data_IF_834441031746
#
_entry.id   IF_834441031746
#
_cell.length_a   1.000
_cell.length_b   1.000
_cell.length_c   1.000
_cell.angle_alpha   90.00
_cell.angle_beta   90.00
_cell.angle_gamma   90.00
#
_symmetry.space_group_name_H-M   'P 1'
#
loop_
_entity.id
_entity.type
_entity.pdbx_description
1 polymer ?
#
# COMPACT_ATOMS: atom_id res chain seq x y z
N UNK A 1 -39.12 -3.67 -42.30
CA UNK A 1 -38.02 -4.45 -41.39
C UNK A 1 -37.60 -3.09 -40.56
N UNK A 2 -38.24 -2.59 -39.96
CA UNK A 2 -37.55 -1.31 -39.01
C UNK A 2 -38.86 -1.89 -37.72
N UNK A 3 -39.88 -2.51 -38.18
CA UNK A 3 -40.82 -3.07 -36.97
C UNK A 3 -40.55 -4.51 -35.98
N UNK A 4 -39.52 -4.77 -36.45
CA UNK A 4 -39.23 -6.26 -36.01
C UNK A 4 -38.24 -5.59 -34.88
N UNK A 5 -37.62 -4.93 -34.96
CA UNK A 5 -36.53 -4.36 -34.01
C UNK A 5 -37.13 -3.12 -32.43
N UNK A 6 -38.41 -2.77 -32.68
CA UNK A 6 -39.50 -1.86 -32.23
C UNK A 6 -40.05 -2.70 -31.11
N UNK A 7 -40.10 -3.81 -31.66
CA UNK A 7 -40.92 -4.77 -30.66
C UNK A 7 -40.36 -5.79 -28.88
N UNK A 8 -38.58 -6.08 -28.85
CA UNK A 8 -38.18 -6.42 -27.72
C UNK A 8 -38.08 -4.87 -27.13
N UNK A 9 -38.07 -3.75 -27.26
CA UNK A 9 -37.42 -2.57 -26.84
C UNK A 9 -39.66 -2.17 -25.92
N UNK A 10 -40.26 -2.05 -27.32
CA UNK A 10 -41.44 -1.68 -26.36
C UNK A 10 -42.25 -2.77 -25.53
N UNK A 11 -41.65 -4.25 -25.68
CA UNK A 11 -41.79 -5.05 -24.23
C UNK A 11 -41.35 -4.68 -22.73
N UNK A 12 -39.79 -4.59 -23.41
CA UNK A 12 -39.28 -3.94 -22.18
C UNK A 12 -39.96 -2.90 -21.47
N UNK A 13 -40.03 -1.95 -22.00
CA UNK A 13 -40.41 -0.47 -21.56
C UNK A 13 -41.95 -0.89 -21.22
N UNK A 14 -43.08 -1.58 -21.78
CA UNK A 14 -44.00 -1.72 -20.61
C UNK A 14 -44.01 -2.66 -20.15
N UNK A 15 -43.04 -3.40 -19.70
CA UNK A 15 -42.99 -4.51 -18.66
C UNK A 15 -42.18 -3.62 -17.60
N UNK A 16 -41.04 -2.79 -17.80
CA UNK A 16 -40.37 -2.41 -16.89
C UNK A 16 -39.91 -0.47 -16.73
N UNK A 17 -40.78 -0.14 -17.56
CA UNK A 17 -40.98 1.59 -17.57
C UNK A 17 -39.63 1.88 -17.83
N UNK A 18 -39.26 2.64 -16.80
CA UNK A 18 -37.88 4.15 -16.69
C UNK A 18 -36.76 2.64 -16.31
N UNK A 19 -36.52 1.62 -15.89
CA UNK A 19 -35.64 0.29 -15.48
C UNK A 19 -35.72 -0.23 -16.99
N UNK A 20 -35.91 0.09 -18.08
CA UNK A 20 -35.67 -0.42 -19.27
C UNK A 20 -34.31 0.22 -19.97
N UNK A 21 -34.63 1.72 -19.38
CA UNK A 21 -33.15 2.79 -19.69
C UNK A 21 -31.76 2.15 -19.27
N UNK A 22 -31.38 1.38 -17.93
CA UNK A 22 -30.71 0.74 -17.20
C UNK A 22 -30.47 -0.35 -17.64
N UNK A 23 -30.55 -0.95 -18.10
CA UNK A 23 -30.68 -2.47 -19.12
C UNK A 23 -29.46 -2.44 -20.16
N UNK A 24 -29.57 -1.55 -20.98
CA UNK A 24 -28.07 -1.18 -21.57
C UNK A 24 -26.93 -0.51 -20.84
N UNK A 25 -27.16 0.22 -20.25
CA UNK A 25 -25.67 0.61 -19.14
C UNK A 25 -25.35 -0.37 -18.28
N UNK A 26 -26.29 -1.32 -18.12
CA UNK A 26 -25.87 -2.29 -17.19
C UNK A 26 -25.08 -2.71 -18.34
N UNK A 27 -26.07 -3.68 -19.35
CA UNK A 27 -24.49 -4.79 -20.02
C UNK A 27 -23.72 -4.28 -20.50
N UNK A 28 -23.67 -2.50 -20.64
CA UNK A 28 -22.29 -1.92 -21.15
C UNK A 28 -21.02 -1.96 -19.88
N UNK A 29 -21.31 -1.55 -18.98
CA UNK A 29 -20.72 -1.94 -17.64
C UNK A 29 -19.88 -3.40 -17.27
N UNK A 30 -21.24 -4.21 -17.65
CA UNK A 30 -20.91 -5.83 -17.68
C UNK A 30 -19.84 -6.40 -18.72
N UNK A 31 -19.87 -5.68 -19.71
CA UNK A 31 -19.03 -5.69 -20.74
C UNK A 31 -17.61 -5.15 -21.14
N UNK A 32 -17.91 -4.28 -20.46
CA UNK A 32 -16.64 -3.36 -19.89
C UNK A 32 -15.40 -4.34 -18.83
N UNK A 33 -16.47 -4.83 -17.65
CA UNK A 33 -16.22 -5.16 -17.11
C UNK A 33 -15.25 -6.78 -16.98
N UNK A 34 -15.89 -7.64 -17.44
CA UNK A 34 -15.45 -8.94 -18.61
C UNK A 34 -13.94 -8.35 -19.44
N UNK A 35 -14.09 -7.70 -20.25
CA UNK A 35 -13.30 -7.10 -21.03
C UNK A 35 -11.46 -6.54 -20.67
N UNK A 36 -11.87 -6.22 -19.31
CA UNK A 36 -10.92 -5.43 -18.49
C UNK A 36 -9.95 -6.54 -17.35
N UNK A 37 -8.91 -6.35 -17.71
CA UNK A 37 -7.67 -7.22 -17.51
C UNK A 37 -7.96 -7.09 -15.64
N UNK A 38 -8.88 -6.39 -15.11
CA UNK A 38 -8.74 -6.18 -13.33
C UNK A 38 -9.88 -6.90 -12.90
N UNK A 39 -9.65 -7.97 -13.28
CA UNK A 39 -10.86 -9.14 -13.21
C UNK A 39 -10.58 -9.51 -11.82
N UNK A 40 -11.51 -8.68 -10.41
CA UNK A 40 -11.93 -9.32 -9.27
C UNK A 40 -13.16 -9.50 -8.75
N UNK A 41 -13.42 -11.12 -8.75
CA UNK A 41 -14.99 -11.84 -8.55
C UNK A 41 -15.98 -11.20 -7.65
N UNK A 42 -15.07 -10.31 -6.77
CA UNK A 42 -15.95 -9.50 -5.50
C UNK A 42 -17.08 -8.71 -6.30
N UNK A 43 -16.69 -7.75 -7.39
CA UNK A 43 -16.51 -6.55 -8.39
C UNK A 43 -17.69 -7.24 -9.04
N UNK A 44 -17.98 -8.33 -9.68
CA UNK A 44 -18.97 -8.75 -10.45
C UNK A 44 -20.66 -9.10 -9.57
N UNK A 45 -19.92 -9.43 -8.11
CA UNK A 45 -20.65 -9.87 -7.44
C UNK A 45 -21.77 -8.57 -6.77
N UNK A 46 -21.35 -7.34 -6.65
CA UNK A 46 -21.61 -5.98 -6.63
C UNK A 46 -21.96 -5.36 -7.57
N UNK A 47 -21.91 -5.82 -9.16
CA UNK A 47 -22.13 -5.24 -9.89
C UNK A 47 -23.62 -5.86 -10.22
N UNK A 48 -24.01 -7.34 -10.51
CA UNK A 48 -24.96 -8.43 -10.41
C UNK A 48 -26.22 -7.87 -9.24
N UNK A 49 -25.78 -7.30 -7.85
CA UNK A 49 -26.74 -7.20 -7.02
C UNK A 49 -27.51 -5.56 -7.02
N UNK A 50 -26.70 -4.75 -8.31
CA UNK A 50 -27.36 -3.70 -8.44
C UNK A 50 -27.99 -3.52 -9.18
N UNK A 51 -28.80 -4.74 -9.87
CA UNK A 51 -29.54 -4.58 -10.54
C UNK A 51 -30.77 -4.66 -9.78
N UNK A 52 -30.99 -5.20 -8.83
CA UNK A 52 -31.91 -5.65 -7.84
C UNK A 52 -32.55 -4.18 -7.41
N UNK A 53 -32.24 -3.51 -6.62
CA UNK A 53 -32.96 -1.55 -6.33
C UNK A 53 -33.33 -1.08 -7.56
N UNK A 54 -32.65 -0.91 -8.70
CA UNK A 54 -33.01 -0.21 -9.84
C UNK A 54 -34.79 -1.30 -10.70
N UNK A 55 -34.76 -2.55 -9.92
CA UNK A 55 -36.17 -3.51 -10.63
C UNK A 55 -37.65 -2.71 -9.38
N UNK A 56 -37.10 -2.75 -8.05
CA UNK A 56 -38.14 -2.81 -7.33
C UNK A 56 -37.97 -0.99 -7.14
N UNK A 57 -37.31 -0.04 -7.71
CA UNK A 57 -37.91 1.25 -7.69
C UNK A 57 -38.36 1.81 -8.76
N UNK A 58 -37.97 0.94 -10.01
CA UNK A 58 -39.49 1.02 -11.27
C UNK A 58 -41.03 0.79 -10.73
N UNK A 59 -41.01 -0.62 -9.93
CA UNK A 59 -41.85 -0.98 -9.55
C UNK A 59 -42.95 -0.13 -8.41
N UNK A 60 -41.84 0.30 -7.55
CA UNK A 60 -42.68 1.24 -6.84
C UNK A 60 -43.22 2.48 -6.84
N UNK A 61 -42.31 3.44 -8.19
CA UNK A 61 -43.02 4.12 -8.94
C UNK A 61 -43.99 3.76 -9.76
N UNK A 62 -43.91 3.03 -10.43
CA UNK A 62 -45.26 2.58 -11.07
C UNK A 62 -46.82 2.15 -10.09
N UNK A 63 -46.48 1.86 -8.60
CA UNK A 63 -47.24 1.79 -7.43
C UNK A 63 -47.91 3.36 -7.19
N UNK A 64 -46.95 3.79 -7.10
CA UNK A 64 -46.56 5.11 -6.50
C UNK A 64 -47.92 6.40 -7.60
N UNK A 65 -47.49 6.44 -8.29
CA UNK A 65 -48.34 6.60 -10.30
C UNK A 65 -49.21 6.25 -10.94
N UNK A 66 -50.05 5.18 -10.15
CA UNK A 66 -50.85 4.27 -10.71
C UNK A 66 -52.03 5.41 -11.26
N UNK A 67 -52.45 6.46 -10.84
CA UNK A 67 -53.86 7.58 -11.90
C UNK A 67 -52.87 7.76 -12.95
N UNK A 68 -51.59 7.66 -13.24
CA UNK A 68 -50.83 8.40 -14.44
C UNK A 68 -50.40 7.71 -15.51
N UNK A 69 -49.79 6.63 -14.84
CA UNK A 69 -48.59 5.29 -15.47
C UNK A 69 -49.75 4.44 -16.24
N UNK A 70 -49.11 3.88 -17.01
CA UNK A 70 -49.52 2.24 -17.51
C UNK A 70 -48.95 1.43 -16.24
N UNK A 71 -49.66 0.48 -15.82
CA UNK A 71 -49.22 -0.44 -14.92
C UNK A 71 -49.05 -1.45 -15.37
N UNK A 72 -47.80 -1.96 -14.73
CA UNK A 72 -47.49 -3.82 -14.96
C UNK A 72 -48.52 -4.84 -14.67
N UNK A 73 -48.46 -6.15 -15.06
CA UNK A 73 -49.97 -6.57 -14.40
C UNK A 73 -49.56 -7.37 -12.83
N UNK A 74 -48.06 -7.14 -12.44
CA UNK A 74 -47.56 -7.01 -11.18
C UNK A 74 -47.83 -6.19 -10.33
N UNK A 75 -47.90 -4.55 -10.79
CA UNK A 75 -47.64 -3.50 -9.80
C UNK A 75 -49.70 -3.51 -9.76
N UNK A 76 -50.47 -3.71 -10.70
CA UNK A 76 -51.55 -3.61 -10.60
C UNK A 76 -52.41 -5.06 -9.83
N UNK A 77 -51.45 -6.18 -9.35
CA UNK A 77 -52.17 -7.49 -8.45
C UNK A 77 -51.65 -6.52 -7.26
N UNK A 78 -50.66 -5.75 -6.87
CA UNK A 78 -50.07 -4.77 -5.59
C UNK A 78 -51.07 -3.86 -5.20
N UNK A 79 -51.72 -3.27 -5.98
CA UNK A 79 -52.47 -2.15 -6.02
C UNK A 79 -54.04 -2.60 -5.61
N UNK A 80 -54.29 -3.80 -6.47
CA UNK A 80 -55.76 -4.24 -5.80
C UNK A 80 -55.67 -5.24 -4.78
N UNK A 81 -54.83 -5.26 -4.17
CA UNK A 81 -54.86 -6.37 -3.10
C UNK A 81 -54.27 -5.59 -2.11
N UNK A 82 -53.73 -4.62 -1.66
CA UNK A 82 -52.86 -3.99 -0.99
C UNK A 82 -53.29 -2.45 -0.93
N UNK A 83 -53.84 -1.50 -1.90
CA UNK A 83 -53.86 -0.43 -2.02
C UNK A 83 -52.58 -0.28 -2.48
N UNK A 84 -52.54 1.30 -3.35
CA UNK A 84 -51.39 2.00 -3.95
C UNK A 84 -50.47 2.85 -2.28
N UNK A 85 -51.29 3.27 -1.76
CA UNK A 85 -50.35 3.61 -0.30
C UNK A 85 -49.70 2.72 0.35
N UNK A 86 -50.32 1.62 0.79
CA UNK A 86 -49.99 1.07 1.72
C UNK A 86 -48.85 -0.06 0.76
N UNK A 87 -49.04 -0.90 -0.40
CA UNK A 87 -48.07 -1.48 -1.46
C UNK A 87 -46.90 -0.29 -1.67
N UNK A 88 -47.07 0.78 -2.09
CA UNK A 88 -46.33 1.34 -2.01
C UNK A 88 -45.09 1.77 -0.72
N UNK A 89 -45.67 1.91 0.73
CA UNK A 89 -44.71 1.76 1.52
C UNK A 89 -44.05 0.43 2.16
N UNK A 90 -44.31 -0.19 1.67
CA UNK A 90 -44.03 -2.14 1.30
C UNK A 90 -42.92 -1.83 0.63
N UNK A 91 -43.36 -1.65 -0.50
CA UNK A 91 -41.99 -1.97 -1.68
C UNK A 91 -41.09 -0.82 -1.48
N UNK A 92 -40.94 0.08 -0.87
CA UNK A 92 -40.15 1.37 -0.43
C UNK A 92 -39.05 0.86 0.56
N UNK A 93 -39.93 -0.01 1.57
CA UNK A 93 -39.20 -0.59 2.44
C UNK A 93 -38.23 -1.79 1.97
N UNK A 94 -38.60 -2.71 1.02
CA UNK A 94 -38.29 -3.70 0.73
C UNK A 94 -36.70 -3.24 -0.51
N UNK A 95 -37.22 -2.07 -1.23
CA UNK A 95 -35.94 -1.19 -1.15
C UNK A 95 -34.60 -0.93 -0.74
N UNK A 96 -35.39 -0.30 0.82
CA UNK A 96 -34.16 0.25 1.83
C UNK A 96 -33.43 -0.68 2.35
N UNK A 97 -34.15 -2.26 2.27
CA UNK A 97 -33.38 -3.01 2.71
C UNK A 97 -32.28 -3.90 1.33
N UNK A 98 -32.57 -4.13 0.46
CA UNK A 98 -32.08 -4.42 -0.30
C UNK A 98 -30.89 -3.19 -0.47
N UNK A 99 -30.90 -2.05 -0.62
CA UNK A 99 -29.57 -0.96 -0.52
C UNK A 99 -28.50 -1.02 0.56
N UNK A 100 -29.55 -1.38 2.08
CA UNK A 100 -28.68 -2.24 3.10
C UNK A 100 -27.90 -3.16 2.97
N UNK A 101 -28.05 -4.66 2.21
CA UNK A 101 -27.68 -5.61 2.01
C UNK A 101 -26.56 -5.43 0.86
N UNK A 102 -26.66 -3.95 0.09
CA UNK A 102 -25.25 -4.01 -0.43
C UNK A 102 -24.16 -3.45 0.51
N UNK A 103 -24.75 -2.42 0.98
CA UNK A 103 -23.51 -1.65 2.00
C UNK A 103 -23.47 -2.91 2.59
N UNK A 104 -23.59 -3.50 3.38
CA UNK A 104 -23.30 -4.80 4.11
C UNK A 104 -22.52 -5.65 3.59
N UNK A 105 -22.65 -5.78 2.39
CA UNK A 105 -21.67 -7.16 1.39
C UNK A 105 -20.81 -6.38 0.97
N UNK A 106 -20.76 -4.69 0.59
CA UNK A 106 -19.84 -4.00 -0.12
C UNK A 106 -18.77 -3.87 1.45
N UNK A 107 -19.19 -3.77 2.88
CA UNK A 107 -18.58 -3.70 4.24
C UNK A 107 -17.67 -4.65 4.09
N UNK A 108 -18.25 -6.58 3.91
CA UNK A 108 -17.38 -7.25 4.12
C UNK A 108 -16.42 -7.64 3.01
N UNK A 109 -16.80 -7.56 2.01
CA UNK A 109 -15.87 -7.37 0.48
C UNK A 109 -14.86 -6.82 0.50
N UNK A 110 -15.09 -5.45 1.05
CA UNK A 110 -14.16 -4.08 1.40
C UNK A 110 -14.00 -3.78 2.38
N UNK A 111 -13.40 -4.74 4.01
CA UNK A 111 -13.30 -3.98 4.87
C UNK A 111 -12.75 -2.15 4.89
N UNK A 112 -13.13 -1.77 5.23
CA UNK A 112 -12.76 -0.19 5.25
C UNK A 112 -11.66 -0.46 6.05
N UNK A 113 -10.16 0.13 5.93
CA UNK A 113 -8.93 0.22 6.38
C UNK A 113 -9.18 0.59 7.81
N UNK A 114 -8.64 -0.37 8.79
CA UNK A 114 -8.80 0.11 10.01
C UNK A 114 -8.98 1.91 10.34
N UNK A 115 -9.39 2.54 10.87
CA UNK A 115 -9.72 3.56 10.93
C UNK A 115 -9.49 3.75 12.53
N UNK A 116 -8.14 3.50 13.09
CA UNK A 116 -7.22 3.94 14.37
C UNK A 116 -8.01 5.39 14.85
N UNK A 117 -8.15 5.65 15.98
CA UNK A 117 -8.56 6.57 16.26
C UNK A 117 -8.34 7.58 16.89
N UNK A 118 -7.42 8.18 15.99
CA UNK A 118 -6.31 9.31 16.59
C UNK A 118 -5.74 10.03 15.03
N UNK A 119 -6.47 10.29 14.58
CA UNK A 119 -5.61 11.42 13.42
C UNK A 119 -6.75 12.94 13.90
N UNK A 120 -5.91 13.86 14.85
CA UNK A 120 -6.83 15.20 14.92
C UNK A 120 -6.38 16.06 13.21
N UNK A 121 -7.35 16.60 12.54
CA UNK A 121 -7.40 17.08 11.80
C UNK A 121 -6.43 18.56 12.21
N UNK A 122 -4.96 18.49 12.09
CA UNK A 122 -4.47 19.74 11.57
C UNK A 122 -4.62 19.95 10.02
N UNK A 123 -5.25 20.89 9.56
CA UNK A 123 -5.21 21.71 8.63
C UNK A 123 -4.22 22.67 8.17
N UNK A 124 -3.53 21.76 7.59
CA UNK A 124 -2.10 22.34 6.78
C UNK A 124 -2.76 23.31 6.68
N UNK A 125 -2.19 24.90 7.10
CA UNK A 125 -2.53 26.04 6.28
C UNK A 125 -2.07 25.87 5.23
N UNK A 126 -2.71 26.07 3.76
CA UNK A 126 -2.29 26.96 3.09
C UNK A 126 -1.37 28.01 2.92
N UNK A 127 -0.24 28.14 2.71
CA UNK A 127 0.76 29.50 2.55
C UNK A 127 0.87 29.03 0.61
N UNK A 128 0.07 29.84 0.06
CA UNK A 128 0.29 30.29 -1.40
C UNK A 128 1.15 31.57 -1.16
N UNK A 129 1.90 32.08 -1.69
CA UNK A 129 2.52 33.31 -2.58
C UNK A 129 3.85 33.31 -2.75
N UNK A 130 3.85 33.97 -4.25
CA UNK A 130 3.76 33.51 -5.56
C UNK A 130 5.52 33.75 -6.07
N UNK A 131 5.31 32.21 -7.26
CA UNK A 131 6.34 32.09 -7.82
C UNK A 131 5.40 31.77 -9.42
N UNK A 132 5.72 32.49 -10.25
CA UNK A 132 5.67 32.03 -11.71
C UNK A 132 5.35 30.73 -12.23
N UNK A 133 4.16 30.92 -13.04
CA UNK A 133 3.66 30.17 -13.99
C UNK A 133 4.58 30.22 -15.15
N UNK A 134 5.03 28.97 -15.51
CA UNK A 134 5.63 28.15 -16.62
C UNK A 134 4.60 27.61 -17.40
N UNK A 135 4.24 27.58 -18.67
CA UNK A 135 3.26 26.93 -19.20
C UNK A 135 3.48 25.79 -19.60
N UNK A 136 2.98 25.10 -19.03
CA UNK A 136 2.54 23.40 -18.99
C UNK A 136 2.75 22.72 -20.82
N UNK A 137 3.56 23.63 -21.69
CA UNK A 137 3.07 23.50 -23.08
C UNK A 137 4.58 23.17 -23.50
N UNK A 138 5.52 23.35 -22.79
CA UNK A 138 7.02 23.16 -23.84
C UNK A 138 7.27 21.48 -23.23
N UNK A 139 6.99 21.51 -21.93
CA UNK A 139 7.54 19.75 -21.12
C UNK A 139 7.18 18.97 -22.28
N UNK A 140 6.20 18.49 -22.61
CA UNK A 140 5.26 17.88 -23.41
C UNK A 140 6.11 17.35 -24.91
N UNK A 141 6.41 18.49 -25.30
CA UNK A 141 6.69 18.96 -27.02
C UNK A 141 8.45 18.12 -26.95
N UNK A 142 9.30 18.59 -25.41
CA UNK A 142 10.47 17.99 -25.34
C UNK A 142 10.57 16.51 -25.15
N UNK A 143 9.68 16.03 -24.49
CA UNK A 143 9.38 14.19 -24.73
C UNK A 143 9.04 13.66 -25.81
N UNK A 144 8.32 14.55 -27.08
CA UNK A 144 7.81 13.72 -28.10
C UNK A 144 8.72 14.38 -29.21
N UNK A 145 10.01 14.85 -29.29
CA UNK A 145 10.75 15.80 -30.30
C UNK A 145 11.91 13.93 -29.96
N UNK A 146 12.43 13.63 -28.37
CA UNK A 146 13.29 12.98 -27.95
C UNK A 146 12.54 11.45 -29.07
N UNK A 147 11.49 10.97 -28.70
CA UNK A 147 10.68 9.84 -29.51
C UNK A 147 10.49 9.95 -30.74
N UNK A 148 10.41 11.02 -31.65
CA UNK A 148 9.99 11.01 -32.62
C UNK A 148 11.69 11.08 -33.39
N UNK A 149 12.98 11.33 -32.94
CA UNK A 149 14.60 11.46 -33.15
C UNK A 149 14.52 9.68 -33.49
N UNK A 150 13.69 8.81 -33.09
CA UNK A 150 14.34 7.27 -33.18
C UNK A 150 13.63 6.77 -34.06
N UNK A 151 12.51 7.48 -34.72
CA UNK A 151 11.02 6.71 -35.56
C UNK A 151 11.56 6.82 -36.97
N UNK A 152 12.32 7.72 -37.13
CA UNK A 152 12.31 7.72 -38.36
C UNK A 152 14.00 7.64 -39.04
N UNK A 153 14.09 6.21 -39.35
CA UNK A 153 15.45 5.87 -39.71
C UNK A 153 14.68 4.96 -40.99
N UNK A 154 15.28 5.15 -41.82
CA UNK A 154 14.67 4.81 -43.51
C UNK A 154 15.22 3.24 -43.31
N UNK A 155 14.24 2.52 -44.17
CA UNK A 155 14.74 0.77 -44.25
C UNK A 155 15.81 0.32 -45.43
N UNK A 156 17.28 0.73 -45.25
CA UNK A 156 18.27 0.53 -46.28
C UNK A 156 17.97 -1.06 -46.20
N UNK A 157 18.49 -1.06 -47.51
CA UNK A 157 18.85 -2.55 -48.21
C UNK A 157 19.76 -3.75 -47.04
N UNK A 158 19.81 -4.52 -47.14
CA UNK A 158 19.93 -6.06 -46.43
C UNK A 158 21.84 -5.49 -46.75
N UNK A 159 22.68 -5.41 -45.84
CA UNK A 159 23.93 -5.24 -45.91
C UNK A 159 24.26 -6.07 -45.61
N UNK A 160 25.08 -7.10 -46.92
CA UNK A 160 25.66 -8.13 -46.47
C UNK A 160 26.70 -8.09 -45.33
N UNK A 161 26.44 -8.87 -44.07
CA UNK A 161 27.42 -9.00 -43.07
C UNK A 161 28.59 -9.34 -43.40
N UNK A 162 29.24 -8.73 -43.92
CA UNK A 162 30.86 -8.94 -43.58
C UNK A 162 30.98 -9.32 -42.32
N UNK A 163 31.84 -10.57 -42.05
CA UNK A 163 32.29 -11.25 -40.94
C UNK A 163 33.63 -10.12 -40.13
N UNK A 164 33.37 -9.07 -39.38
CA UNK A 164 34.25 -8.27 -38.65
C UNK A 164 35.11 -9.28 -37.93
N UNK A 165 35.52 -9.87 -38.44
CA UNK A 165 36.87 -10.33 -37.59
C UNK A 165 37.14 -9.95 -36.37
N UNK A 166 37.14 -10.72 -35.35
CA UNK A 166 36.43 -9.92 -33.96
C UNK A 166 38.73 -10.13 -33.23
N UNK A 167 38.86 -9.22 -33.65
CA UNK A 167 40.44 -9.17 -33.40
C UNK A 167 40.16 -8.51 -32.13
N UNK A 168 40.55 -9.90 -30.88
CA UNK A 168 40.00 -9.84 -29.82
C UNK A 168 41.23 -8.61 -29.04
N UNK A 169 40.46 -7.73 -28.97
CA UNK A 169 41.05 -7.01 -27.78
C UNK A 169 40.95 -7.01 -26.20
N UNK A 170 41.83 -7.63 -25.57
CA UNK A 170 41.67 -8.43 -24.35
C UNK A 170 40.84 -7.48 -23.39
N UNK A 171 40.30 -7.59 -22.91
CA UNK A 171 39.85 -6.10 -22.07
C UNK A 171 40.39 -6.38 -20.92
N UNK A 172 41.51 -5.21 -20.93
CA UNK A 172 42.07 -5.32 -19.26
C UNK A 172 41.18 -5.66 -18.13
N UNK A 173 41.98 -6.79 -17.41
CA UNK A 173 41.23 -7.26 -16.35
C UNK A 173 40.87 -6.15 -15.74
N UNK A 174 39.36 -6.07 -15.37
CA UNK A 174 38.92 -4.80 -14.37
C UNK A 174 39.16 -5.50 -12.93
N UNK A 175 39.94 -4.82 -12.95
CA UNK A 175 39.93 -4.12 -11.47
C UNK A 175 39.52 -3.19 -10.27
N UNK A 176 38.58 -3.72 -9.85
CA UNK A 176 37.73 -2.62 -8.41
C UNK A 176 38.81 -1.28 -8.10
N UNK A 177 39.01 0.11 -7.91
CA UNK A 177 39.42 0.83 -6.68
C UNK A 177 38.55 0.28 -5.84
N UNK A 178 39.06 -0.76 -4.97
CA UNK A 178 38.36 -1.26 -3.80
C UNK A 178 38.96 -0.56 -2.33
N UNK A 179 40.12 0.30 -2.54
CA UNK A 179 40.74 1.25 -1.63
C UNK A 179 40.16 2.43 -1.99
N UNK A 180 40.23 2.96 -0.78
CA UNK A 180 39.63 4.68 -0.94
C UNK A 180 38.47 5.33 -1.36
N UNK A 181 37.51 4.66 -2.51
CA UNK A 181 36.29 5.09 -2.91
C UNK A 181 35.63 5.32 -1.95
N UNK A 182 35.29 4.06 -1.12
CA UNK A 182 34.47 4.18 -0.33
C UNK A 182 34.75 4.70 1.48
N UNK A 183 33.91 6.16 1.62
CA UNK A 183 34.04 6.82 2.79
C UNK A 183 33.62 5.79 4.11
N UNK A 184 35.09 6.16 4.89
CA UNK A 184 34.90 5.34 6.30
C UNK A 184 33.93 6.94 7.18
N UNK A 185 33.09 5.97 8.10
CA UNK A 185 32.15 6.76 9.49
C UNK A 185 32.91 6.67 10.45
N UNK A 186 33.34 7.89 11.06
CA UNK A 186 33.48 7.27 13.22
C UNK A 186 32.49 6.86 13.65
N UNK A 187 31.75 5.89 13.42
CA UNK A 187 30.72 5.24 14.42
C UNK A 187 31.07 5.20 15.56
N UNK A 188 30.86 5.87 16.64
CA UNK A 188 31.10 5.76 18.08
C UNK A 188 31.16 4.27 18.69
N UNK A 189 30.84 3.77 19.78
CA UNK A 189 30.34 2.67 19.73
C UNK A 189 28.84 2.63 20.45
N UNK A 190 28.07 2.69 19.58
CA UNK A 190 26.59 2.76 19.17
C UNK A 190 26.00 1.85 19.98
N UNK A 191 26.08 0.82 20.35
CA UNK A 191 25.95 -0.71 21.03
C UNK A 191 25.86 -1.01 22.29
N UNK A 192 27.15 0.88 23.29
CA UNK A 192 27.04 1.13 24.76
C UNK A 192 25.88 1.56 25.53
N UNK A 193 25.61 0.91 26.12
CA UNK A 193 24.40 1.48 27.11
C UNK A 193 25.01 2.39 27.93
N UNK A 194 24.67 3.64 27.65
CA UNK A 194 24.93 4.97 28.56
C UNK A 194 23.93 4.91 29.92
N UNK A 195 24.04 6.20 30.47
CA UNK A 195 23.19 6.45 31.89
C UNK A 195 21.84 7.02 31.06
N UNK A 196 22.07 7.66 29.79
CA UNK A 196 20.87 8.35 29.20
C UNK A 196 20.00 7.01 28.63
N UNK A 197 20.05 5.92 28.09
CA UNK A 197 19.51 4.39 27.71
C UNK A 197 19.03 4.41 29.21
N UNK A 198 19.40 3.89 30.59
CA UNK A 198 18.75 3.52 31.42
C UNK A 198 18.14 4.49 32.38
N UNK A 199 18.47 5.93 31.87
CA UNK A 199 17.24 6.72 32.40
C UNK A 199 16.07 6.63 31.83
N UNK A 200 16.34 6.54 30.13
CA UNK A 200 15.13 5.86 29.21
C UNK A 200 13.78 4.60 29.73
N UNK A 201 14.82 4.07 30.46
CA UNK A 201 14.31 2.37 30.60
C UNK A 201 13.30 2.79 31.93
N UNK A 202 13.49 3.94 32.72
CA UNK A 202 13.28 4.43 33.84
C UNK A 202 11.76 5.34 33.84
N UNK A 203 12.07 5.90 33.05
CA UNK A 203 10.86 7.04 32.89
C UNK A 203 10.02 5.69 31.66
N UNK A 204 10.43 4.89 31.32
CA UNK A 204 9.52 4.27 30.37
C UNK A 204 8.50 3.47 31.57
N UNK A 205 9.38 2.87 32.42
CA UNK A 205 8.82 2.09 33.23
C UNK A 205 7.84 2.84 34.20
N UNK A 206 8.23 4.01 34.79
CA UNK A 206 7.38 4.89 35.70
C UNK A 206 6.14 5.25 34.45
N UNK A 207 6.36 5.68 33.22
CA UNK A 207 5.13 5.82 32.42
C UNK A 207 4.37 5.09 32.30
N UNK A 208 4.55 3.25 31.91
CA UNK A 208 3.82 2.50 31.91
C UNK A 208 3.01 2.39 33.53
N UNK A 209 3.36 2.51 34.68
CA UNK A 209 2.63 2.80 36.11
C UNK A 209 2.33 3.99 36.44
N UNK A 210 2.15 5.00 35.74
CA UNK A 210 1.35 6.22 35.56
C UNK A 210 0.18 5.54 35.22
N UNK A 211 -0.09 4.58 33.90
CA UNK A 211 -1.39 4.65 33.14
C UNK A 211 -1.55 3.23 34.08
N UNK A 212 -1.04 2.23 35.16
CA UNK A 212 -1.51 1.44 35.81
C UNK A 212 -1.52 0.51 35.08
N UNK A 213 -0.09 0.34 35.01
CA UNK A 213 0.45 -0.96 33.84
C UNK A 213 1.83 -1.37 35.12
N UNK A 214 1.30 -2.48 35.77
CA UNK A 214 2.85 -3.10 36.03
C UNK A 214 3.51 -3.83 35.15
N UNK A 215 4.93 -3.57 34.87
CA UNK A 215 5.59 -3.99 33.96
C UNK A 215 7.14 -3.64 34.72
N UNK A 216 7.65 -5.01 34.17
CA UNK A 216 9.30 -4.96 34.80
C UNK A 216 10.34 -4.46 33.25
N UNK A 217 11.28 -3.72 33.14
CA UNK A 217 12.19 -3.84 31.89
C UNK A 217 13.18 -5.02 32.30
N UNK A 218 13.06 -5.65 31.26
CA UNK A 218 14.40 -7.44 31.46
C UNK A 218 15.11 -7.22 31.02
N UNK A 219 15.29 -6.40 29.60
CA UNK A 219 16.54 -6.16 28.91
C UNK A 219 16.77 -5.14 28.09
N UNK A 220 17.81 -4.69 27.55
CA UNK A 220 17.67 -3.50 26.64
C UNK A 220 18.23 -3.54 25.31
N UNK A 221 18.71 -3.85 24.35
CA UNK A 221 19.28 -3.66 23.10
C UNK A 221 19.33 -2.50 22.19
N UNK A 222 20.48 -1.72 22.41
CA UNK A 222 21.11 -0.73 21.84
C UNK A 222 21.28 -0.73 20.55
N UNK A 223 20.56 -0.98 19.28
CA UNK A 223 21.11 -1.33 17.85
C UNK A 223 21.60 0.35 17.52
N UNK A 224 22.45 0.76 16.30
CA UNK A 224 22.48 2.00 15.31
C UNK A 224 21.41 3.15 15.73
N UNK A 225 20.58 2.96 14.81
CA UNK A 225 19.14 3.45 14.85
C UNK A 225 18.19 3.90 15.85
N UNK A 226 17.65 2.63 16.27
CA UNK A 226 16.97 2.20 17.45
C UNK A 226 17.40 1.50 18.65
N UNK A 227 16.95 1.63 19.69
CA UNK A 227 16.86 0.77 21.19
C UNK A 227 15.83 0.51 21.52
N UNK A 228 15.40 -1.07 21.47
CA UNK A 228 14.49 -2.12 22.08
C UNK A 228 14.67 -2.31 23.47
N UNK A 229 13.87 -1.85 24.03
CA UNK A 229 13.45 -2.07 25.64
C UNK A 229 12.39 -3.24 25.43
N UNK A 230 13.09 -4.24 26.11
CA UNK A 230 12.17 -5.87 26.59
C UNK A 230 11.19 -5.57 27.84
N UNK A 231 10.30 -5.50 28.08
CA UNK A 231 9.38 -5.21 29.06
C UNK A 231 8.54 -6.24 29.28
N UNK A 232 8.44 -6.69 30.29
CA UNK A 232 7.95 -8.56 31.55
C UNK A 232 6.40 -7.53 31.60
N UNK A 233 5.10 -7.54 30.91
CA UNK A 233 4.11 -7.46 31.79
C UNK A 233 3.81 -8.20 32.89
N UNK A 234 2.98 -7.38 33.86
CA UNK A 234 2.59 -8.55 35.01
C UNK A 234 1.30 -9.01 34.67
N UNK A 235 0.98 -10.40 35.01
CA UNK A 235 -0.17 -11.07 35.03
C UNK A 235 -1.37 -10.30 34.45
N UNK A 236 -2.28 -10.66 33.38
CA UNK A 236 -3.60 -10.36 33.12
C UNK A 236 -3.61 -9.03 32.55
N UNK A 237 -2.21 -7.95 32.43
CA UNK A 237 -1.95 -7.14 31.49
C UNK A 237 -2.12 -7.46 29.98
N UNK A 238 -3.25 -6.43 29.43
CA UNK A 238 -3.40 -6.69 27.99
C UNK A 238 -2.51 -5.96 27.05
N UNK A 239 -1.90 -6.89 26.04
CA UNK A 239 -0.85 -6.44 25.37
C UNK A 239 -1.20 -4.70 24.62
N UNK A 240 -2.88 -4.91 23.75
CA UNK A 240 -3.43 -3.98 23.45
C UNK A 240 -3.26 -2.57 24.51
N UNK A 241 -3.16 -2.59 25.98
CA UNK A 241 -2.87 -1.57 26.66
C UNK A 241 -2.12 -0.76 26.30
N UNK A 242 -0.92 -1.85 26.43
CA UNK A 242 0.31 -0.95 26.20
C UNK A 242 0.92 -0.72 24.54
N UNK A 243 0.08 -1.34 23.79
CA UNK A 243 0.04 -0.57 22.16
C UNK A 243 0.03 0.23 22.02
N UNK A 244 -1.89 1.41 22.63
CA UNK A 244 -2.32 2.31 22.77
C UNK A 244 -1.75 3.36 23.72
N UNK A 245 -0.49 2.79 24.60
CA UNK A 245 0.53 3.93 24.92
C UNK A 245 1.65 4.31 23.75
N UNK A 246 1.92 3.88 22.92
CA UNK A 246 2.64 4.38 22.09
C UNK A 246 2.96 5.74 21.77
N UNK A 247 1.89 6.18 21.87
CA UNK A 247 2.03 8.13 21.59
C UNK A 247 2.48 8.78 23.08
N UNK A 248 1.74 8.11 24.16
CA UNK A 248 2.14 8.62 25.39
C UNK A 248 3.74 8.38 25.72
N UNK A 249 3.83 7.06 25.39
CA UNK A 249 5.31 6.74 25.91
C UNK A 249 6.43 7.42 24.97
N UNK A 250 5.73 7.69 23.50
CA UNK A 250 7.09 8.68 22.10
C UNK A 250 7.23 10.08 23.22
N UNK A 251 5.90 10.82 23.56
CA UNK A 251 6.05 12.13 24.42
C UNK A 251 6.92 12.15 25.57
N UNK A 252 7.07 11.00 26.12
CA UNK A 252 7.58 11.18 27.64
C UNK A 252 8.99 10.68 27.46
N UNK A 253 9.46 9.85 26.45
CA UNK A 253 10.76 9.82 26.30
C UNK A 253 11.45 10.58 25.00
N UNK A 254 10.52 11.85 25.02
CA UNK A 254 10.42 12.99 23.90
C UNK A 254 11.50 12.19 22.56
N UNK A 255 10.76 11.00 21.84
CA UNK A 255 10.82 10.28 20.95
C UNK A 255 10.21 10.87 19.55
N UNK A 256 10.32 11.24 18.28
CA UNK A 256 9.61 10.98 17.27
C UNK A 256 8.36 10.21 17.10
N UNK A 257 8.90 8.86 17.42
CA UNK A 257 7.72 7.81 17.41
C UNK A 257 8.34 6.17 18.38
N UNK A 258 7.27 5.58 18.77
CA UNK A 258 7.54 4.73 19.03
C UNK A 258 7.25 2.83 18.44
N UNK A 259 7.95 2.06 17.96
CA UNK A 259 7.17 1.14 17.58
C UNK A 259 7.45 0.39 18.87
N UNK A 260 5.79 -0.58 19.09
CA UNK A 260 5.70 -1.45 19.79
C UNK A 260 5.49 -3.33 19.33
N UNK A 261 6.91 -3.78 19.69
CA UNK A 261 6.35 -5.28 19.05
C UNK A 261 6.01 -6.11 20.28
N UNK A 262 4.89 -6.88 20.10
CA UNK A 262 4.25 -7.81 20.66
C UNK A 262 3.46 -8.66 20.02
N UNK A 263 3.73 -10.36 20.67
CA UNK A 263 4.96 -10.61 21.64
C UNK A 263 6.19 -10.53 20.51
N UNK A 264 7.77 -10.68 21.50
CA UNK A 264 8.87 -10.89 20.96
C UNK A 264 9.26 -12.31 21.26
N UNK A 265 9.36 -12.82 19.48
CA UNK A 265 9.39 -14.09 19.36
C UNK A 265 10.01 -14.69 20.17
N UNK A 266 9.69 -15.46 20.58
CA UNK A 266 10.67 -16.91 21.83
C UNK A 266 10.41 -16.19 22.81
N UNK A 267 10.39 -15.26 23.22
CA UNK A 267 9.78 -14.64 24.66
C UNK A 267 8.67 -13.97 25.06
N UNK A 268 8.16 -13.69 26.42
CA UNK A 268 7.27 -13.68 27.05
C UNK A 268 7.32 -12.35 27.71
N UNK A 269 7.90 -11.35 26.68
CA UNK A 269 7.98 -9.67 26.67
C UNK A 269 6.97 -9.00 25.49
N UNK A 270 7.28 -7.95 25.56
CA UNK A 270 6.99 -6.88 24.76
C UNK A 270 8.42 -6.02 24.40
N UNK A 271 8.90 -5.70 22.91
CA UNK A 271 9.37 -4.88 22.51
C UNK A 271 9.14 -3.44 22.66
N UNK A 272 9.68 -2.54 22.86
CA UNK A 272 9.51 -1.01 22.85
C UNK A 272 10.72 -0.53 22.04
N UNK A 273 10.66 -0.32 20.88
CA UNK A 273 11.77 0.16 20.28
C UNK A 273 11.39 1.77 20.00
N UNK A 274 12.28 2.24 20.57
CA UNK A 274 12.66 3.90 20.80
C UNK A 274 13.68 4.26 19.82
N UNK A 275 13.36 5.40 18.89
CA UNK A 275 14.80 6.16 18.19
C UNK A 275 15.79 6.54 19.09
N UNK A 276 17.01 6.52 18.47
CA UNK A 276 17.87 6.81 19.59
C UNK A 276 18.04 8.46 19.11
N UNK A 277 18.74 9.09 20.50
CA UNK A 277 19.28 10.17 20.19
C UNK A 277 20.04 10.73 19.30
N UNK A 278 20.88 10.37 19.61
CA UNK A 278 22.54 9.83 17.92
C UNK A 278 22.17 8.80 17.31
N UNK A 279 21.90 8.53 16.06
CA UNK A 279 21.49 7.50 15.07
C UNK A 279 23.14 7.47 14.93
N UNK A 280 23.70 6.46 14.32
CA UNK A 280 24.86 6.22 13.90
C UNK A 280 25.24 5.64 12.40
N UNK A 281 25.45 5.58 11.33
CA UNK A 281 25.43 5.61 9.96
C UNK A 281 26.10 4.38 10.15
N UNK A 282 25.13 3.34 9.01
CA UNK A 282 25.54 1.84 8.90
C UNK A 282 25.71 2.57 7.27
N UNK A 283 27.18 2.57 7.40
CA UNK A 283 28.06 2.41 5.88
C UNK A 283 28.08 1.51 5.44
N UNK A 284 28.18 1.52 3.65
CA UNK A 284 28.35 0.34 2.92
C UNK A 284 30.12 0.28 2.95
N UNK A 285 30.65 0.57 3.45
CA UNK A 285 32.14 0.20 3.40
C UNK A 285 32.28 -1.03 4.80
N UNK A 286 31.78 -0.38 5.64
CA UNK A 286 31.75 -1.26 7.33
C UNK A 286 30.98 -2.40 6.35
N UNK A 287 30.27 -2.86 6.07
CA UNK A 287 29.34 -4.31 5.62
C UNK A 287 30.46 -5.03 4.60
N UNK A 288 31.06 -4.44 3.42
CA UNK A 288 31.58 -5.28 2.43
C UNK A 288 32.81 -5.53 3.01
N UNK A 289 33.60 -5.32 4.43
CA UNK A 289 34.74 -5.60 4.43
C UNK A 289 34.50 -6.98 5.61
N UNK A 290 33.43 -7.18 5.84
CA UNK A 290 33.04 -8.55 6.75
C UNK A 290 32.95 -9.53 5.92
N UNK A 291 33.46 -10.47 7.15
CA UNK A 291 33.71 -12.02 6.85
C UNK A 291 32.35 -12.78 6.29
N UNK A 292 31.44 -12.07 6.92
CA UNK A 292 30.17 -12.26 6.05
C UNK A 292 29.94 -12.11 4.68
N UNK A 293 30.29 -10.99 4.47
CA UNK A 293 30.29 -10.87 2.80
C UNK A 293 30.95 -11.26 2.13
N UNK A 294 32.30 -11.42 2.25
CA UNK A 294 33.73 -11.88 1.73
C UNK A 294 33.79 -13.05 1.72
N UNK A 295 33.47 -13.76 2.68
CA UNK A 295 33.81 -15.52 2.92
C UNK A 295 32.17 -16.10 2.56
N UNK A 296 30.92 -15.55 2.07
CA UNK A 296 30.02 -16.76 1.84
C UNK A 296 30.15 -17.42 0.81
N UNK A 297 28.81 -18.03 0.43
CA UNK A 297 28.80 -19.45 -0.36
C UNK A 297 27.59 -18.74 -1.37
N UNK A 298 27.44 -17.37 -1.52
CA UNK A 298 26.32 -16.89 -1.97
C UNK A 298 26.56 -16.67 -2.90
N UNK A 299 25.48 -16.67 -4.29
CA UNK A 299 26.09 -16.49 -5.35
C UNK A 299 26.10 -15.20 -5.94
N UNK A 300 24.77 -14.45 -5.51
CA UNK A 300 24.87 -13.15 -5.31
C UNK A 300 24.58 -12.40 -4.47
N UNK A 301 25.41 -12.28 -3.77
CA UNK A 301 25.34 -11.37 -2.00
C UNK A 301 25.04 -10.02 -2.07
N UNK A 302 23.98 -9.36 -1.48
CA UNK A 302 23.65 -8.25 -1.44
C UNK A 302 23.66 -7.69 -0.06
N UNK A 303 24.41 -6.29 0.44
CA UNK A 303 23.65 -5.95 1.56
C UNK A 303 22.69 -5.00 1.69
N UNK A 304 21.78 -5.33 2.60
CA UNK A 304 20.74 -4.54 3.02
C UNK A 304 20.74 -3.56 4.19
N UNK A 305 21.74 -4.17 4.93
CA UNK A 305 22.48 -2.96 6.04
C UNK A 305 22.69 -3.77 6.91
N UNK A 306 21.96 -3.41 8.34
CA UNK A 306 22.18 -3.66 9.99
C UNK A 306 20.43 -3.84 10.52
N UNK A 307 20.25 -5.26 11.08
CA UNK A 307 19.41 -5.00 11.91
C UNK A 307 19.18 -4.29 13.24
N UNK A 308 18.15 -4.17 14.09
CA UNK A 308 17.81 -3.29 15.00
C UNK A 308 18.99 -3.84 16.07
N UNK A 309 19.81 -4.88 16.49
CA UNK A 309 20.26 -4.99 17.23
C UNK A 309 22.14 -4.79 16.41
N UNK A 310 22.03 -4.31 15.53
CA UNK A 310 23.24 -4.11 14.84
C UNK A 310 23.72 -5.78 13.94
N UNK A 311 23.25 -6.58 13.85
CA UNK A 311 23.64 -7.33 13.09
C UNK A 311 23.66 -7.32 11.53
N UNK A 312 24.26 -7.69 11.57
CA UNK A 312 24.46 -7.17 9.32
C UNK A 312 23.98 -8.73 8.67
N UNK A 313 23.10 -8.15 7.92
CA UNK A 313 22.09 -7.74 7.19
C UNK A 313 22.40 -8.57 5.53
N UNK A 314 22.37 -9.62 5.39
CA UNK A 314 23.31 -10.14 4.03
C UNK A 314 22.24 -10.60 3.43
N UNK A 315 21.75 -10.84 2.20
CA UNK A 315 21.10 -11.63 1.18
C UNK A 315 21.38 -12.37 0.21
N UNK A 316 21.50 -13.61 -0.32
CA UNK A 316 21.87 -14.11 -1.68
C UNK A 316 20.64 -13.62 -2.63
N UNK A 317 20.49 -13.16 -3.91
CA UNK A 317 19.68 -12.26 -4.32
C UNK A 317 19.12 -13.99 -5.28
N UNK A 318 19.72 -14.45 -5.46
CA UNK A 318 19.65 -15.81 -6.27
C UNK A 318 18.62 -16.63 -6.02
N UNK A 319 18.36 -16.91 -4.32
CA UNK A 319 17.51 -17.41 -3.61
C UNK A 319 16.18 -16.14 -4.01
N UNK A 320 16.35 -15.59 -3.82
CA UNK A 320 15.13 -14.22 -4.31
C UNK A 320 15.10 -13.66 -5.66
N UNK A 321 14.88 -14.28 -6.26
CA UNK A 321 15.22 -14.01 -7.37
C UNK A 321 14.62 -13.08 -8.16
N UNK A 322 13.50 -12.54 -7.49
CA UNK A 322 12.36 -11.56 -7.78
C UNK A 322 11.98 -10.28 -6.29
N UNK A 323 12.65 -9.16 -6.70
CA UNK A 323 12.51 -7.95 -5.07
C UNK A 323 11.87 -6.74 -5.47
N UNK A 324 10.70 -6.70 -4.99
CA UNK A 324 9.98 -5.53 -5.10
C UNK A 324 10.36 -4.35 -3.95
N UNK A 325 10.86 -3.33 -4.52
CA UNK A 325 11.27 -2.37 -3.25
C UNK A 325 10.52 -1.08 -3.66
N UNK A 326 9.68 -0.39 -2.54
CA UNK A 326 8.85 0.32 -2.48
C UNK A 326 9.17 1.29 -1.20
N UNK A 327 8.40 2.38 -1.52
CA UNK A 327 8.93 3.45 -0.14
C UNK A 327 8.71 4.85 -1.07
N UNK A 328 8.11 5.86 -0.09
CA UNK A 328 8.02 7.45 -0.52
C UNK A 328 9.50 8.01 -0.78
N UNK A 329 9.32 9.44 -0.99
CA UNK A 329 10.50 9.95 -1.31
C UNK A 329 11.47 10.25 0.00
N UNK A 330 12.62 10.07 0.04
CA UNK A 330 13.09 10.10 0.99
C UNK A 330 13.20 9.79 2.62
N UNK A 331 13.01 8.28 1.79
CA UNK A 331 12.90 7.09 2.65
C UNK A 331 13.95 6.25 2.85
N UNK A 332 14.63 6.56 1.22
CA UNK A 332 16.31 5.48 1.22
C UNK A 332 16.04 4.59 -0.11
N UNK A 333 15.15 4.72 -1.00
CA UNK A 333 14.79 3.46 -1.88
C UNK A 333 15.77 3.53 -3.08
N UNK A 334 16.29 4.72 -2.97
CA UNK A 334 17.66 5.19 -4.12
C UNK A 334 18.70 4.80 -3.58
N UNK A 335 18.97 5.09 -2.36
CA UNK A 335 20.10 4.48 -1.52
C UNK A 335 20.22 3.07 -1.42
N UNK A 336 19.11 2.19 -1.48
CA UNK A 336 19.35 1.11 -1.34
C UNK A 336 19.36 0.23 -2.69
N UNK A 337 18.76 0.72 -3.70
CA UNK A 337 19.18 0.16 -5.28
C UNK A 337 20.58 0.47 -5.55
N UNK A 338 21.42 1.18 -4.81
CA UNK A 338 22.87 1.44 -4.77
C UNK A 338 23.48 0.44 -4.42
N UNK A 339 22.93 0.28 -2.95
CA UNK A 339 23.73 -0.67 -2.19
C UNK A 339 23.83 -1.71 -3.08
N UNK A 340 22.41 -2.25 -3.44
CA UNK A 340 22.42 -3.87 -4.26
C UNK A 340 23.26 -3.66 -5.31
N UNK A 341 23.39 -2.58 -6.50
CA UNK A 341 24.30 -2.56 -7.23
C UNK A 341 25.61 -2.63 -6.85
N UNK A 342 26.20 -1.93 -6.10
CA UNK A 342 27.33 -1.62 -5.34
C UNK A 342 27.73 -3.03 -5.03
N UNK A 343 26.89 -4.24 -4.17
CA UNK A 343 27.03 -5.07 -3.51
C UNK A 343 27.50 -6.24 -4.78
N UNK A 344 26.65 -6.48 -5.87
CA UNK A 344 27.17 -7.53 -6.86
C UNK A 344 28.21 -6.87 -7.63
N UNK A 345 28.62 -5.54 -7.72
CA UNK A 345 29.88 -5.24 -8.23
C UNK A 345 31.27 -5.25 -7.38
N UNK A 346 31.40 -4.99 -5.95
CA UNK A 346 32.45 -5.62 -5.27
C UNK A 346 32.40 -6.95 -4.75
N UNK A 347 31.53 -7.83 -5.46
CA UNK A 347 31.89 -9.10 -5.24
C UNK A 347 32.40 -10.02 -6.47
N UNK A 348 31.98 -9.40 -7.97
CA UNK A 348 32.13 -9.87 -9.12
C UNK A 348 33.40 -9.52 -9.67
N UNK A 349 34.10 -8.52 -9.09
CA UNK A 349 35.57 -8.00 -9.07
C UNK A 349 36.82 -8.84 -8.10
#
# INVERSE_FOLDING_TARGET
MIYFLSLPGAFLFSAFLWASFFVPLYLFALAYFLASRIFRKENLIILTLLILPFVTSSFWLQVLFSSHLSISPAAAFVVERLGGVFGGIILFLFLLLELLLILKVRSLLYPLPDKSPGGLLLTVSENEQPGEELPDSESAAIIDAEISSFAEGSAEEPLELAEVATSGTAFKEYGLPVEGVLKEYANGKYWQIDDNTREAAAILKQTLEEFKIKAEVTGIRKGPVITMFEILPAAGVKISRIANLADNIALRLAASRVRIVAPIPGKQAVGIEVPNLERAIVSFREMIVLDSFQKNNFAIPIVLGKDIAGEPQIVDLALTPHLLIAGATGSGKSVCVNSIICSILYRKA
#
